data_IF_950418639698
#
_entry.id   IF_950418639698
#
_cell.length_a   1.000
_cell.length_b   1.000
_cell.length_c   1.000
_cell.angle_alpha   90.00
_cell.angle_beta   90.00
_cell.angle_gamma   90.00
#
_symmetry.space_group_name_H-M   'P 1'
#
loop_
_entity.id
_entity.type
_entity.pdbx_description
1 polymer ?
#
# COMPACT_ATOMS: atom_id res chain seq x y z
N UNK A 1 -5.43 -34.82 -0.54
CA UNK A 1 -5.14 -35.17 1.50
C UNK A 1 -4.53 -33.23 1.62
N UNK A 2 -6.15 -33.24 2.02
CA UNK A 2 -5.63 -31.63 3.03
C UNK A 2 -4.38 -31.55 3.39
N UNK A 3 -3.62 -30.04 3.46
CA UNK A 3 -1.87 -30.25 3.40
C UNK A 3 -2.12 -29.93 5.24
N UNK A 4 -1.54 -31.02 5.38
CA UNK A 4 -2.10 -30.91 7.08
C UNK A 4 -0.92 -29.52 7.74
N UNK A 5 -0.32 -29.18 7.18
CA UNK A 5 0.66 -27.79 7.44
C UNK A 5 0.22 -26.48 7.34
N UNK A 6 -1.34 -26.15 6.34
CA UNK A 6 -1.62 -25.43 6.18
C UNK A 6 -2.84 -25.22 7.44
N UNK A 7 -3.55 -26.53 8.09
CA UNK A 7 -4.58 -26.62 8.98
C UNK A 7 -3.59 -26.12 10.81
N UNK A 8 -2.65 -26.62 10.87
CA UNK A 8 -1.31 -26.24 11.75
C UNK A 8 -1.42 -24.83 11.89
N UNK A 9 -0.98 -24.33 10.90
CA UNK A 9 -0.90 -22.30 10.57
C UNK A 9 -2.25 -21.86 10.69
N UNK A 10 -3.51 -22.35 10.27
CA UNK A 10 -4.67 -21.91 10.93
C UNK A 10 -4.86 -21.91 11.89
N UNK A 11 -5.25 -22.77 12.51
CA UNK A 11 -4.71 -23.40 14.33
C UNK A 11 -4.01 -21.68 15.29
N UNK A 12 -2.76 -22.08 14.84
CA UNK A 12 -2.03 -20.91 15.13
C UNK A 12 -2.66 -19.11 14.93
N UNK A 13 -3.51 -19.05 14.13
CA UNK A 13 -4.31 -17.95 13.22
C UNK A 13 -5.48 -17.52 14.08
N UNK A 14 -6.19 -18.88 14.38
CA UNK A 14 -7.02 -18.57 14.90
C UNK A 14 -7.07 -18.26 16.82
N UNK A 15 -6.04 -18.90 17.53
CA UNK A 15 -5.59 -19.06 19.11
C UNK A 15 -4.88 -17.39 18.88
N UNK A 16 -4.63 -16.66 18.05
CA UNK A 16 -3.75 -15.28 17.85
C UNK A 16 -5.25 -14.63 17.67
N UNK A 17 -6.20 -14.44 17.13
CA UNK A 17 -7.06 -13.97 16.93
C UNK A 17 -8.28 -13.61 18.28
N UNK A 18 -8.96 -15.16 18.72
CA UNK A 18 -9.19 -15.29 19.87
C UNK A 18 -8.60 -14.40 20.98
N UNK A 19 -6.84 -14.37 21.21
CA UNK A 19 -6.05 -13.97 22.03
C UNK A 19 -6.52 -11.87 21.94
N UNK A 20 -6.25 -11.72 20.72
CA UNK A 20 -6.45 -10.56 20.18
C UNK A 20 -7.83 -10.07 20.85
N UNK A 21 -8.74 -10.67 20.60
CA UNK A 21 -10.57 -10.21 20.74
C UNK A 21 -10.56 -10.15 22.17
N UNK A 22 -10.21 -10.73 22.71
CA UNK A 22 -10.04 -10.52 24.20
C UNK A 22 -9.34 -9.84 24.84
N UNK A 23 -8.16 -9.28 24.30
CA UNK A 23 -7.35 -7.61 24.49
C UNK A 23 -8.26 -6.71 24.36
N UNK A 24 -9.05 -6.63 23.17
CA UNK A 24 -9.90 -5.93 23.08
C UNK A 24 -10.44 -5.39 23.70
N UNK A 25 -11.21 -6.57 24.54
CA UNK A 25 -12.33 -6.27 25.80
C UNK A 25 -11.92 -5.46 27.08
N UNK A 26 -10.27 -5.93 27.04
CA UNK A 26 -9.64 -5.02 28.44
C UNK A 26 -9.79 -3.96 28.37
N UNK A 27 -9.69 -3.56 29.97
CA UNK A 27 -9.99 -2.15 30.54
C UNK A 27 -8.83 -0.99 30.54
N UNK A 28 -7.64 -1.77 30.60
CA UNK A 28 -6.31 -1.48 30.36
C UNK A 28 -6.31 -1.19 28.95
N UNK A 29 -6.68 -1.75 28.00
CA UNK A 29 -6.36 -1.50 26.44
C UNK A 29 -6.86 -0.83 26.23
N UNK A 30 -8.66 -0.84 26.37
CA UNK A 30 -9.10 0.69 25.72
C UNK A 30 -8.96 2.05 26.44
N UNK A 31 -8.13 1.72 27.33
CA UNK A 31 -7.53 3.15 28.22
C UNK A 31 -6.52 3.63 26.97
N UNK A 32 -5.66 3.18 26.83
CA UNK A 32 -4.31 3.15 25.59
C UNK A 32 -5.09 3.20 24.23
N UNK A 33 -5.10 4.20 23.92
CA UNK A 33 -5.43 4.49 22.47
C UNK A 33 -4.64 3.63 21.27
N UNK A 34 -3.43 3.71 21.58
CA UNK A 34 -2.13 3.86 20.54
C UNK A 34 -2.85 2.05 20.62
N UNK A 35 -2.27 1.12 21.60
CA UNK A 35 -2.72 0.24 21.80
C UNK A 35 -3.78 -0.74 21.23
N UNK A 36 -4.90 -0.07 21.57
CA UNK A 36 -6.46 -0.61 20.90
C UNK A 36 -6.06 -0.39 19.44
N UNK A 37 -5.73 0.59 19.01
CA UNK A 37 -5.54 0.86 17.77
C UNK A 37 -5.06 -0.24 16.93
N UNK A 38 -3.81 -0.57 17.54
CA UNK A 38 -2.92 -1.82 16.88
C UNK A 38 -3.64 -2.63 16.80
N UNK A 39 -4.31 -3.62 17.84
CA UNK A 39 -4.71 -4.60 18.46
C UNK A 39 -5.83 -4.66 17.18
N UNK A 40 -7.09 -3.67 17.23
CA UNK A 40 -7.84 -3.38 15.99
C UNK A 40 -8.06 -3.62 14.81
N UNK A 41 -6.59 -3.38 14.48
CA UNK A 41 -5.82 -3.48 13.05
C UNK A 41 -5.39 -4.78 12.91
N UNK A 42 -4.81 -5.74 13.73
CA UNK A 42 -4.42 -6.67 13.71
C UNK A 42 -5.51 -7.89 13.55
N UNK A 43 -6.60 -7.47 14.47
CA UNK A 43 -8.02 -8.16 14.56
C UNK A 43 -8.37 -8.24 13.14
N UNK A 44 -8.86 -7.02 12.48
CA UNK A 44 -9.15 -6.97 11.29
C UNK A 44 -8.49 -7.68 10.24
N UNK A 45 -7.41 -7.55 9.88
CA UNK A 45 -6.39 -8.17 9.41
C UNK A 45 -5.99 -9.82 9.43
N UNK A 46 -6.79 -9.95 10.54
CA UNK A 46 -6.51 -11.90 10.90
C UNK A 46 -8.52 -12.16 10.42
N UNK A 47 -9.60 -11.62 10.37
CA UNK A 47 -10.73 -11.69 10.43
C UNK A 47 -11.02 -12.79 8.97
N UNK A 48 -10.75 -11.96 7.91
CA UNK A 48 -10.69 -12.77 6.52
C UNK A 48 -10.24 -13.82 6.25
N UNK A 49 -8.90 -14.42 7.25
CA UNK A 49 -8.08 -15.44 6.98
C UNK A 49 -9.11 -16.91 8.06
N UNK A 50 -9.37 -16.25 9.08
CA UNK A 50 -10.42 -17.20 10.12
C UNK A 50 -11.68 -17.35 9.28
N UNK A 51 -12.31 -15.99 8.82
CA UNK A 51 -13.35 -16.92 7.99
C UNK A 51 -13.36 -17.61 7.15
N UNK A 52 -12.53 -17.33 5.70
CA UNK A 52 -11.89 -18.09 4.87
C UNK A 52 -11.55 -19.74 5.76
N UNK A 53 -10.95 -19.92 6.59
CA UNK A 53 -10.44 -21.13 6.96
C UNK A 53 -11.82 -22.15 7.90
N UNK A 54 -12.80 -21.44 8.16
CA UNK A 54 -14.07 -21.79 8.91
C UNK A 54 -14.77 -22.39 7.34
N UNK A 55 -14.51 -21.58 6.54
CA UNK A 55 -15.45 -22.48 5.35
C UNK A 55 -14.59 -23.64 4.75
N UNK A 56 -13.21 -23.50 4.89
CA UNK A 56 -12.94 -24.05 4.54
C UNK A 56 -12.62 -25.84 5.05
N UNK A 57 -12.50 -25.46 6.64
CA UNK A 57 -13.29 -26.85 7.46
C UNK A 57 -14.25 -27.75 7.08
N UNK A 58 -15.78 -26.79 7.03
CA UNK A 58 -16.75 -27.59 7.09
C UNK A 58 -16.49 -28.16 5.36
N UNK A 59 -15.71 -27.02 4.66
CA UNK A 59 -16.28 -28.34 3.39
C UNK A 59 -15.74 -29.48 3.11
N UNK A 60 -14.02 -29.35 3.99
CA UNK A 60 -13.45 -31.19 4.24
C UNK A 60 -14.05 -31.74 5.52
N UNK A 61 -14.57 -31.49 6.17
CA UNK A 61 -15.88 -32.24 6.87
C UNK A 61 -16.96 -32.73 6.19
N UNK A 62 -17.64 -32.00 5.27
CA UNK A 62 -18.54 -32.47 4.19
C UNK A 62 -18.26 -33.31 3.63
N UNK A 63 -16.84 -32.82 2.49
CA UNK A 63 -16.29 -34.36 1.79
C UNK A 63 -15.77 -35.30 2.60
N UNK A 64 -15.95 -35.36 3.75
CA UNK A 64 -15.17 -36.47 4.44
C UNK A 64 -16.57 -37.19 4.98
N UNK A 65 -17.60 -36.63 4.71
CA UNK A 65 -19.02 -37.35 5.45
C UNK A 65 -19.45 -37.66 4.19
N UNK A 66 -19.73 -37.14 3.14
CA UNK A 66 -19.85 -37.46 1.55
C UNK A 66 -19.00 -38.90 1.33
N UNK A 67 -18.21 -38.93 1.21
CA UNK A 67 -16.56 -39.70 1.18
C UNK A 67 -17.26 -41.07 1.95
N UNK A 68 -17.31 -40.72 3.05
CA UNK A 68 -18.18 -41.95 3.82
C UNK A 68 -19.15 -42.53 4.20
N UNK A 69 -20.26 -41.65 3.74
CA UNK A 69 -21.50 -42.28 3.07
C UNK A 69 -21.58 -43.04 1.42
N UNK A 70 -20.54 -42.56 0.84
CA UNK A 70 -20.28 -43.42 -0.50
C UNK A 70 -19.30 -44.51 -0.71
N UNK A 71 -18.70 -44.64 0.94
CA UNK A 71 -18.27 -46.25 1.15
C UNK A 71 -19.12 -47.03 1.86
N UNK A 72 -19.83 -46.41 2.71
CA UNK A 72 -20.11 -47.66 3.64
C UNK A 72 -22.03 -48.08 3.78
N UNK A 73 -22.89 -46.44 3.03
CA UNK A 73 -24.15 -46.68 2.96
C UNK A 73 -24.43 -47.35 1.60
N UNK A 74 -25.85 -48.40 1.91
CA UNK A 74 -26.30 -49.35 1.16
C UNK A 74 -27.35 -48.81 0.35
N UNK A 75 -27.83 -47.71 0.58
CA UNK A 75 -28.82 -46.84 -0.17
C UNK A 75 -28.14 -46.58 -1.60
N UNK A 76 -28.88 -46.71 -3.00
CA UNK A 76 -28.12 -46.38 -4.03
C UNK A 76 -28.34 -44.45 -4.31
N UNK A 77 -29.59 -44.25 -3.61
CA UNK A 77 -29.89 -42.55 -3.74
C UNK A 77 -29.49 -42.07 -2.91
N UNK A 78 -29.01 -42.52 -1.84
CA UNK A 78 -27.52 -41.68 -0.47
C UNK A 78 -26.09 -41.42 -1.40
N UNK A 79 -25.82 -42.53 -1.99
CA UNK A 79 -24.62 -42.83 -3.00
C UNK A 79 -24.99 -42.23 -3.87
N UNK A 80 -25.82 -41.72 -4.18
CA UNK A 80 -25.85 -40.63 -5.74
C UNK A 80 -25.41 -39.59 -5.67
N UNK A 81 -26.34 -39.06 -4.56
CA UNK A 81 -26.53 -37.60 -3.72
C UNK A 81 -25.01 -37.22 -3.34
N UNK A 82 -24.45 -38.64 -2.45
CA UNK A 82 -22.40 -38.31 -2.03
C UNK A 82 -22.00 -38.17 -3.05
N UNK A 83 -22.05 -38.95 -4.66
CA UNK A 83 -21.43 -38.41 -5.77
C UNK A 83 -21.54 -37.11 -6.11
N UNK A 84 -22.71 -36.50 -6.10
CA UNK A 84 -22.70 -35.09 -6.59
C UNK A 84 -22.31 -34.29 -5.20
N UNK A 85 -22.00 -34.42 -4.52
CA UNK A 85 -21.66 -33.39 -3.03
C UNK A 85 -20.32 -33.56 -3.48
N UNK A 86 -19.88 -34.45 -3.70
CA UNK A 86 -17.87 -34.50 -3.83
C UNK A 86 -17.35 -33.79 -4.67
N UNK A 87 -18.60 -34.33 -6.09
CA UNK A 87 -18.00 -33.63 -7.18
C UNK A 87 -17.97 -31.98 -7.27
N UNK A 88 -18.61 -31.07 -6.36
CA UNK A 88 -19.17 -29.84 -6.42
C UNK A 88 -17.91 -29.32 -4.73
N UNK A 89 -17.62 -30.25 -3.95
CA UNK A 89 -17.03 -29.80 -3.00
C UNK A 89 -15.33 -29.91 -3.38
N UNK A 90 -14.87 -30.95 -4.30
CA UNK A 90 -13.51 -30.69 -4.64
C UNK A 90 -12.99 -29.85 -5.15
N UNK A 91 -13.38 -29.02 -6.59
CA UNK A 91 -13.19 -28.26 -6.79
C UNK A 91 -13.13 -26.53 -5.69
N UNK A 92 -14.48 -27.19 -4.79
CA UNK A 92 -14.16 -25.87 -4.08
C UNK A 92 -13.32 -25.31 -3.13
N UNK A 93 -12.81 -26.82 -2.54
CA UNK A 93 -11.61 -26.78 -1.51
C UNK A 93 -10.28 -26.43 -2.23
N UNK A 94 -10.55 -26.63 -3.10
CA UNK A 94 -9.21 -26.29 -4.34
C UNK A 94 -8.89 -24.79 -4.13
N UNK A 95 -10.26 -24.39 -4.67
CA UNK A 95 -10.09 -22.47 -4.79
C UNK A 95 -10.33 -21.46 -3.44
N UNK A 96 -10.91 -22.67 -1.95
CA UNK A 96 -10.36 -22.45 -0.83
C UNK A 96 -9.18 -22.21 -0.67
N UNK A 97 -8.45 -23.36 -1.03
CA UNK A 97 -7.17 -23.66 -0.62
C UNK A 97 -6.01 -22.17 -1.36
N UNK A 98 -6.31 -22.10 -2.12
CA UNK A 98 -5.56 -20.78 -2.88
C UNK A 98 -5.86 -19.58 -2.52
N UNK A 99 -7.34 -19.54 -2.60
CA UNK A 99 -7.60 -18.07 -1.49
C UNK A 99 -7.30 -17.92 -0.28
N UNK A 100 -7.00 -18.75 0.68
CA UNK A 100 -5.96 -19.02 2.02
C UNK A 100 -4.63 -18.38 1.60
N UNK A 101 -4.16 -19.32 1.25
CA UNK A 101 -2.79 -19.14 0.64
C UNK A 101 -2.11 -17.64 0.36
N UNK A 102 -3.10 -16.86 -0.49
CA UNK A 102 -3.10 -15.49 -0.76
C UNK A 102 -3.32 -14.42 0.45
N UNK A 103 -4.36 -15.14 1.16
CA UNK A 103 -4.40 -14.32 2.56
C UNK A 103 -3.15 -14.64 3.46
N UNK A 104 -2.54 -15.43 3.37
CA UNK A 104 -1.87 -15.90 4.31
C UNK A 104 0.16 -15.61 4.14
N UNK A 105 -0.26 -14.61 2.97
CA UNK A 105 1.12 -13.48 2.01
C UNK A 105 1.24 -12.35 3.33
N UNK A 106 2.16 -12.48 3.80
CA UNK A 106 2.28 -10.80 4.91
C UNK A 106 2.29 -9.82 3.85
N UNK A 107 1.57 -8.78 4.76
CA UNK A 107 1.20 -7.55 4.59
C UNK A 107 2.20 -6.83 4.81
N UNK A 108 2.47 -5.92 3.99
CA UNK A 108 3.76 -4.68 4.49
C UNK A 108 3.07 -3.55 5.58
N UNK A 109 3.02 -3.83 6.77
CA UNK A 109 2.44 -2.65 7.47
C UNK A 109 2.62 -1.40 6.35
N UNK A 110 3.71 -1.00 5.64
CA UNK A 110 3.23 0.23 4.85
C UNK A 110 2.14 0.22 4.10
N UNK A 111 1.91 -0.76 3.49
CA UNK A 111 0.90 -0.90 2.24
C UNK A 111 -0.79 -0.13 2.83
N UNK A 112 -1.40 -0.37 4.19
CA UNK A 112 -1.90 0.65 4.72
C UNK A 112 -2.14 2.78 4.38
N UNK A 113 -0.47 2.80 4.19
CA UNK A 113 -0.21 3.93 4.51
C UNK A 113 -1.08 4.92 3.45
N UNK A 114 -1.36 5.77 3.66
CA UNK A 114 -1.20 6.96 2.17
C UNK A 114 -0.08 7.25 1.51
N UNK A 115 -0.76 7.60 0.22
CA UNK A 115 0.77 7.61 -0.64
C UNK A 115 1.06 8.86 -0.88
N UNK A 116 2.40 9.39 -1.52
CA UNK A 116 2.51 10.82 -1.91
C UNK A 116 3.30 10.41 -3.47
N UNK A 117 3.01 10.77 -4.01
CA UNK A 117 2.91 10.66 -5.59
C UNK A 117 3.79 11.69 -6.66
N UNK A 118 4.85 11.46 -6.91
CA UNK A 118 5.97 12.53 -7.71
C UNK A 118 5.78 12.02 -9.14
N UNK A 119 5.23 13.12 -9.62
CA UNK A 119 5.72 12.95 -11.32
C UNK A 119 6.47 14.30 -12.00
N UNK A 120 7.54 13.72 -12.44
CA UNK A 120 8.35 14.49 -13.23
C UNK A 120 8.50 14.60 -14.46
N UNK A 121 8.52 15.19 -15.33
CA UNK A 121 8.79 15.14 -17.09
C UNK A 121 9.98 15.00 -16.96
N UNK A 122 10.60 13.75 -17.74
CA UNK A 122 11.66 13.54 -17.96
C UNK A 122 12.64 14.17 -19.24
N UNK A 123 13.70 13.04 -19.84
CA UNK A 123 14.26 14.05 -21.07
C UNK A 123 13.20 13.60 -22.24
N UNK A 124 12.96 15.13 -22.92
CA UNK A 124 12.34 15.10 -24.16
C UNK A 124 11.68 16.49 -23.78
N UNK A 125 11.68 17.41 -23.50
CA UNK A 125 11.64 19.08 -23.55
C UNK A 125 9.88 19.15 -22.93
N UNK A 126 9.33 19.95 -23.93
CA UNK A 126 7.76 20.26 -23.89
C UNK A 126 6.85 19.10 -23.94
N UNK A 127 7.43 18.28 -24.35
CA UNK A 127 6.24 17.09 -24.92
C UNK A 127 6.42 15.95 -23.58
N UNK A 128 7.69 15.79 -22.91
CA UNK A 128 7.52 15.32 -21.62
C UNK A 128 6.58 15.89 -20.58
N UNK A 129 6.45 17.22 -20.69
CA UNK A 129 5.80 18.15 -19.31
C UNK A 129 4.23 17.78 -19.62
N UNK A 130 3.91 17.57 -21.21
CA UNK A 130 2.70 17.40 -21.15
C UNK A 130 2.31 15.86 -20.77
N UNK A 131 3.27 14.88 -21.21
CA UNK A 131 2.78 13.42 -20.75
C UNK A 131 3.28 13.51 -19.46
N UNK A 132 3.84 14.16 -18.38
CA UNK A 132 3.77 14.30 -16.80
C UNK A 132 1.96 14.41 -16.71
N UNK A 133 1.54 15.40 -17.25
CA UNK A 133 0.29 16.35 -17.20
C UNK A 133 -0.32 15.45 -17.69
N UNK A 134 -0.75 14.20 -18.83
CA UNK A 134 -1.53 12.96 -18.82
C UNK A 134 -1.60 12.06 -18.08
N UNK A 135 -0.20 11.60 -17.37
CA UNK A 135 -0.28 10.81 -16.57
C UNK A 135 -1.10 11.34 -14.99
N UNK A 136 -0.22 12.52 -14.52
CA UNK A 136 -1.53 13.26 -13.87
C UNK A 136 -2.75 12.62 -13.98
N UNK A 137 -3.42 13.14 -14.83
CA UNK A 137 -4.70 12.89 -15.14
C UNK A 137 -5.16 11.39 -14.93
N UNK A 138 -4.27 10.57 -15.70
CA UNK A 138 -4.63 9.08 -15.34
C UNK A 138 -4.76 9.10 -14.05
N UNK A 139 -3.40 9.37 -13.26
CA UNK A 139 -3.56 9.16 -12.07
C UNK A 139 -4.93 9.36 -11.17
N UNK A 140 -5.44 10.56 -11.34
CA UNK A 140 -6.60 11.40 -10.56
C UNK A 140 -7.96 10.88 -10.97
N UNK A 141 -7.76 10.45 -12.03
CA UNK A 141 -9.32 9.24 -12.96
C UNK A 141 -9.14 7.64 -12.33
N UNK A 142 -8.58 7.44 -11.77
CA UNK A 142 -8.02 5.93 -11.27
C UNK A 142 -8.36 6.33 -9.49
N UNK A 143 -7.52 7.45 -9.07
CA UNK A 143 -7.52 7.31 -7.62
C UNK A 143 -9.72 8.06 -7.20
N UNK A 144 -10.19 9.04 -8.10
CA UNK A 144 -11.72 9.41 -8.00
C UNK A 144 -12.30 7.53 -8.59
N UNK A 145 -11.89 7.07 -9.32
CA UNK A 145 -12.79 5.74 -9.60
C UNK A 145 -12.59 4.60 -8.15
N UNK A 146 -11.63 4.82 -7.61
CA UNK A 146 -11.18 3.83 -6.25
C UNK A 146 -12.17 4.36 -4.51
N UNK A 147 -12.60 6.06 -5.04
CA UNK A 147 -13.26 7.02 -3.88
C UNK A 147 -12.33 7.16 -3.12
N UNK A 148 -11.26 7.42 -3.73
CA UNK A 148 -10.03 7.98 -2.65
C UNK A 148 -9.81 9.55 -3.18
N UNK A 149 -9.20 9.98 -2.22
CA UNK A 149 -9.07 11.58 -2.42
C UNK A 149 -7.44 11.92 -2.66
N UNK A 150 -7.54 13.12 -3.38
CA UNK A 150 -6.20 13.65 -3.45
C UNK A 150 -5.96 15.43 -3.20
N UNK A 151 -4.92 15.75 -2.80
CA UNK A 151 -4.36 17.36 -2.56
C UNK A 151 -3.13 17.41 -3.59
N UNK A 152 -3.19 18.01 -4.20
CA UNK A 152 -1.85 18.67 -4.77
C UNK A 152 -0.88 19.45 -4.09
N UNK A 153 0.14 18.88 -3.30
CA UNK A 153 1.06 19.62 -2.35
C UNK A 153 1.81 20.60 -3.18
N UNK A 154 2.23 20.18 -4.30
CA UNK A 154 3.39 21.36 -5.31
C UNK A 154 3.70 20.91 -6.48
N UNK A 155 3.61 21.52 -7.38
CA UNK A 155 3.67 21.77 -8.88
C UNK A 155 4.40 22.58 -9.44
N UNK A 156 5.12 22.29 -10.30
CA UNK A 156 6.09 23.23 -11.47
C UNK A 156 5.52 23.02 -13.00
N UNK A 157 4.38 24.20 -13.57
CA UNK A 157 4.78 23.79 -14.91
C UNK A 157 5.25 24.11 -16.52
N UNK A 158 5.33 23.17 -17.16
CA UNK A 158 5.74 22.94 -18.36
C UNK A 158 5.99 24.61 -18.77
N UNK A 159 6.30 24.85 -20.10
CA UNK A 159 6.69 25.60 -20.69
C UNK A 159 5.35 25.97 -22.15
N UNK A 160 5.42 24.26 -22.30
CA UNK A 160 4.01 24.66 -23.29
C UNK A 160 2.97 24.09 -22.85
N UNK A 161 2.89 24.31 -21.40
CA UNK A 161 1.85 23.15 -20.57
C UNK A 161 2.11 21.37 -19.96
N UNK A 162 1.47 21.65 -19.32
CA UNK A 162 1.53 20.15 -18.43
C UNK A 162 2.78 20.46 -17.46
N UNK A 163 3.40 19.14 -16.64
CA UNK A 163 4.48 19.46 -16.20
C UNK A 163 5.35 19.30 -15.87
N UNK A 164 6.49 19.91 -15.13
CA UNK A 164 7.98 19.59 -15.46
C UNK A 164 7.88 18.57 -14.02
N UNK A 165 7.56 18.89 -12.88
CA UNK A 165 7.08 18.30 -12.17
C UNK A 165 5.39 18.58 -10.51
N UNK A 166 4.78 17.48 -10.78
CA UNK A 166 3.52 17.37 -9.91
C UNK A 166 3.92 16.74 -8.85
N UNK A 167 3.56 16.94 -7.74
CA UNK A 167 3.67 16.18 -6.09
C UNK A 167 2.43 16.30 -5.78
N UNK A 168 1.20 14.78 -5.23
CA UNK A 168 -0.24 15.08 -4.99
C UNK A 168 0.34 14.04 -3.64
N UNK A 169 -1.07 14.13 -2.95
CA UNK A 169 -1.04 13.23 -1.89
C UNK A 169 -2.51 12.51 -1.93
N UNK A 170 -2.23 11.44 -2.00
CA UNK A 170 -3.25 10.37 -1.71
C UNK A 170 -3.81 9.72 -0.74
N UNK A 171 -4.97 9.99 -0.59
CA UNK A 171 -5.50 9.20 0.48
C UNK A 171 -6.63 8.18 0.51
N UNK A 172 -6.74 7.30 1.46
CA UNK A 172 -7.77 6.21 0.94
C UNK A 172 -7.09 4.83 1.79
N UNK A 173 -7.46 3.61 1.61
CA UNK A 173 -7.33 2.46 2.01
C UNK A 173 -6.39 2.26 1.24
N UNK A 174 -5.80 1.62 1.68
CA UNK A 174 -4.29 0.87 0.93
C UNK A 174 -3.74 1.32 -0.37
N UNK A 175 -3.55 2.52 -0.12
CA UNK A 175 -3.52 3.63 -1.40
C UNK A 175 -2.11 3.15 -2.22
N UNK A 176 -0.93 2.92 -0.28
CA UNK A 176 0.92 3.25 -0.52
C UNK A 176 0.70 1.68 -1.74
N UNK A 177 -0.11 0.62 -1.22
CA UNK A 177 0.27 -1.38 -1.04
C UNK A 177 -0.40 -1.28 -2.63
N UNK A 178 -1.59 -0.01 -3.01
CA UNK A 178 -1.94 -0.17 -4.45
C UNK A 178 -1.06 0.54 -5.28
N UNK A 179 -0.52 1.85 -5.59
CA UNK A 179 0.59 2.51 -6.32
C UNK A 179 2.04 1.97 -6.03
N UNK A 180 2.46 1.87 -5.21
CA UNK A 180 3.92 1.46 -5.06
C UNK A 180 4.72 1.01 -6.20
N UNK A 181 4.10 0.08 -7.07
CA UNK A 181 4.14 -0.86 -8.01
C UNK A 181 4.33 0.13 -8.93
N UNK A 182 3.96 1.41 -9.23
CA UNK A 182 3.92 2.24 -10.48
C UNK A 182 5.25 3.21 -10.56
N UNK A 183 6.14 2.58 -9.11
CA UNK A 183 7.56 3.82 -9.12
C UNK A 183 8.13 3.35 -10.29
N UNK A 184 8.67 4.29 -11.09
CA UNK A 184 9.38 4.20 -11.77
C UNK A 184 9.33 4.94 -13.27
N UNK A 185 9.93 4.85 -14.45
CA UNK A 185 9.82 5.18 -15.68
C UNK A 185 9.40 5.00 -16.87
N UNK A 186 7.60 6.02 -17.05
CA UNK A 186 6.76 5.76 -18.01
C UNK A 186 6.85 5.85 -19.30
N UNK A 187 7.00 5.56 -20.14
CA UNK A 187 7.57 5.86 -21.97
C UNK A 187 6.09 5.90 -22.36
N UNK A 188 6.29 7.29 -23.20
CA UNK A 188 5.14 7.11 -24.53
C UNK A 188 5.52 7.38 -26.03
N UNK A 189 4.93 6.58 -26.71
CA UNK A 189 5.83 6.54 -28.22
C UNK A 189 4.01 7.04 -28.70
N UNK A 190 4.32 8.25 -29.33
CA UNK A 190 3.20 9.06 -30.22
C UNK A 190 4.01 10.26 -30.61
N UNK A 191 2.76 10.67 -31.73
CA UNK A 191 3.45 12.00 -32.70
C UNK A 191 3.01 13.13 -31.24
N UNK A 192 3.96 14.10 -30.83
CA UNK A 192 3.95 14.92 -30.21
C UNK A 192 3.00 15.86 -30.29
N UNK A 193 2.56 16.59 -29.66
CA UNK A 193 1.48 17.74 -29.67
C UNK A 193 2.30 19.39 -30.03
N UNK A 194 3.63 19.09 -29.92
CA UNK A 194 5.09 20.51 -30.03
C UNK A 194 5.33 19.56 -31.29
N UNK A 195 4.77 18.76 -32.43
CA UNK A 195 5.51 18.05 -33.54
C UNK A 195 4.53 18.09 -34.70
N UNK A 196 4.94 19.31 -35.87
CA UNK A 196 5.01 19.62 -36.88
C UNK A 196 4.55 19.11 -37.99
N UNK A 197 5.78 17.61 -38.34
CA UNK A 197 5.90 17.05 -39.54
C UNK A 197 5.47 15.48 -39.00
N UNK A 198 4.57 15.45 -38.08
CA UNK A 198 4.17 14.19 -37.63
C UNK A 198 4.86 12.99 -37.25
N UNK A 199 6.05 13.14 -37.05
CA UNK A 199 7.09 11.91 -36.85
C UNK A 199 6.37 11.69 -35.41
N UNK A 200 6.89 10.39 -34.94
CA UNK A 200 6.77 9.82 -33.78
C UNK A 200 7.67 10.00 -32.65
N UNK A 201 7.96 10.42 -31.83
CA UNK A 201 8.82 10.74 -31.14
C UNK A 201 8.42 9.62 -29.85
N UNK A 202 9.52 9.53 -29.22
CA UNK A 202 9.71 8.65 -27.45
C UNK A 202 10.02 10.27 -26.57
N UNK A 203 9.06 10.12 -25.51
CA UNK A 203 8.92 10.87 -24.35
C UNK A 203 9.24 9.64 -22.90
N UNK A 204 9.69 10.38 -22.08
CA UNK A 204 9.47 10.21 -20.74
C UNK A 204 9.34 10.38 -19.54
N UNK A 205 8.34 10.07 -18.31
CA UNK A 205 8.25 10.83 -17.37
C UNK A 205 8.98 9.42 -16.22
N UNK A 206 9.29 9.92 -15.00
CA UNK A 206 9.27 9.40 -14.28
C UNK A 206 8.29 9.35 -13.11
N UNK A 207 7.97 8.42 -12.42
CA UNK A 207 7.05 8.73 -11.26
C UNK A 207 7.38 7.74 -10.00
N UNK A 208 7.11 8.23 -8.82
CA UNK A 208 7.63 8.23 -7.35
C UNK A 208 6.73 7.79 -6.61
N UNK A 209 6.64 7.22 -6.34
CA UNK A 209 5.25 6.88 -5.01
C UNK A 209 6.08 6.23 -3.65
N UNK A 210 5.91 7.27 -2.68
CA UNK A 210 6.20 7.09 -1.18
C UNK A 210 5.38 7.11 -0.36
N UNK A 211 5.66 6.12 0.86
CA UNK A 211 4.63 6.23 1.73
C UNK A 211 4.44 7.79 2.76
N UNK A 212 3.42 8.12 2.77
CA UNK A 212 3.60 9.14 3.99
C UNK A 212 3.89 9.02 5.08
N UNK A 213 4.84 10.00 5.68
CA UNK A 213 5.48 9.92 6.66
C UNK A 213 4.97 10.11 7.80
N UNK A 214 4.48 9.52 9.02
CA UNK A 214 3.76 10.09 10.01
C UNK A 214 4.86 11.47 11.08
N UNK A 215 3.94 11.78 11.74
CA UNK A 215 5.17 13.04 12.52
C UNK A 215 5.91 12.36 13.75
N UNK A 216 5.63 10.72 14.06
CA UNK A 216 6.03 10.19 14.94
C UNK A 216 7.06 9.06 14.18
N UNK A 217 7.40 9.13 12.86
CA UNK A 217 8.60 8.51 12.13
C UNK A 217 10.12 9.09 12.06
N UNK A 218 9.72 10.06 12.80
CA UNK A 218 10.90 11.02 13.18
C UNK A 218 11.15 11.98 14.11
N UNK A 219 11.86 10.94 15.15
CA UNK A 219 11.97 11.71 16.44
C UNK A 219 13.40 12.21 16.74
N UNK A 220 13.38 13.95 16.76
CA UNK A 220 14.46 14.98 16.68
C UNK A 220 14.47 15.47 18.20
N UNK A 221 15.70 14.73 18.80
CA UNK A 221 16.20 15.21 19.97
C UNK A 221 16.92 16.62 19.86
N UNK A 222 16.35 17.70 20.99
CA UNK A 222 17.36 18.82 20.90
C UNK A 222 18.52 18.89 20.51
N UNK A 223 18.77 18.18 21.74
CA UNK A 223 20.62 17.57 22.09
C UNK A 223 21.02 16.96 21.08
N UNK A 224 20.42 16.61 19.98
CA UNK A 224 21.37 16.00 18.58
C UNK A 224 21.09 17.18 17.83
N UNK A 225 21.36 18.39 18.07
CA UNK A 225 21.03 19.73 17.32
C UNK A 225 22.23 20.63 17.17
N UNK A 226 23.12 20.52 16.45
CA UNK A 226 24.16 21.81 16.45
C UNK A 226 23.78 22.84 16.16
N UNK A 227 23.85 24.23 16.97
CA UNK A 227 22.88 25.44 16.38
C UNK A 227 24.59 26.44 16.01
N UNK A 228 25.05 26.64 14.55
CA UNK A 228 26.34 27.04 14.26
C UNK A 228 25.32 28.74 14.09
N UNK A 229 26.20 29.83 14.33
CA UNK A 229 25.38 31.11 14.03
C UNK A 229 26.52 31.91 13.44
N UNK A 230 26.19 32.61 12.66
CA UNK A 230 27.43 33.13 11.52
C UNK A 230 26.97 34.58 10.86
N UNK A 231 27.21 35.16 10.37
CA UNK A 231 26.98 36.24 9.31
C UNK A 231 26.67 35.47 7.65
N UNK A 232 25.89 36.06 7.41
CA UNK A 232 24.62 35.70 6.35
C UNK A 232 25.97 36.13 4.90
N UNK A 233 25.83 35.43 3.79
CA UNK A 233 27.34 35.05 3.31
C UNK A 233 26.30 35.34 1.81
N UNK A 234 26.33 36.33 1.48
CA UNK A 234 25.42 37.43 -0.43
C UNK A 234 26.03 38.42 -0.73
N UNK A 235 25.30 39.01 -1.80
CA UNK A 235 25.63 40.73 -1.89
C UNK A 235 24.76 40.93 -1.26
N UNK A 236 25.47 42.02 -0.53
CA UNK A 236 24.25 42.79 0.54
C UNK A 236 25.73 43.90 1.62
N UNK A 237 24.91 45.06 2.09
CA UNK A 237 25.24 46.24 2.67
C UNK A 237 26.06 45.62 4.02
N UNK A 238 26.43 46.57 4.59
CA UNK A 238 27.85 46.11 6.11
C UNK A 238 26.76 45.67 7.23
N UNK A 239 25.72 45.21 7.07
CA UNK A 239 24.32 44.64 7.99
C UNK A 239 25.03 43.06 7.94
N UNK A 240 24.87 42.78 6.39
CA UNK A 240 25.02 41.07 5.88
C UNK A 240 26.28 40.75 6.28
N UNK A 241 27.34 41.76 6.52
CA UNK A 241 28.67 40.93 6.89
C UNK A 241 28.79 41.04 8.42
N UNK A 242 28.12 41.89 9.38
CA UNK A 242 28.90 42.37 10.72
C UNK A 242 27.68 41.92 11.67
N UNK A 243 26.22 41.14 11.18
CA UNK A 243 25.39 40.72 12.11
C UNK A 243 25.27 39.23 11.46
N UNK A 244 25.32 38.77 12.75
CA UNK A 244 25.20 36.94 12.96
C UNK A 244 23.46 36.29 13.12
N UNK A 245 23.19 37.01 11.54
CA UNK A 245 21.45 36.61 11.02
C UNK A 245 21.66 35.87 10.56
N UNK A 246 22.27 34.43 10.44
CA UNK A 246 22.53 33.35 9.68
C UNK A 246 22.30 31.68 10.97
N UNK A 247 22.11 31.28 10.70
CA UNK A 247 21.72 29.70 11.89
C UNK A 247 22.04 28.83 10.97
N UNK A 248 22.87 28.07 11.17
CA UNK A 248 22.57 26.74 10.45
C UNK A 248 22.48 25.27 11.66
N UNK A 249 21.31 24.74 11.22
CA UNK A 249 21.31 23.56 12.05
C UNK A 249 21.34 22.37 12.00
N UNK A 250 22.37 21.38 12.37
CA UNK A 250 23.14 20.17 11.84
C UNK A 250 22.53 19.03 12.92
N UNK A 251 21.99 18.35 12.42
CA UNK A 251 21.44 16.93 12.88
C UNK A 251 22.66 15.96 13.29
N UNK A 252 23.23 15.98 14.33
CA UNK A 252 24.85 15.59 14.85
C UNK A 252 24.46 13.90 14.31
N UNK A 253 23.71 12.65 14.27
CA UNK A 253 23.56 12.23 13.94
C UNK A 253 23.64 11.29 12.66
N UNK A 254 22.96 12.38 11.82
CA UNK A 254 22.73 11.64 10.62
C UNK A 254 23.87 12.74 9.70
N UNK A 255 24.00 13.78 10.14
CA UNK A 255 25.08 14.87 9.32
C UNK A 255 23.66 15.56 8.50
N UNK A 256 23.06 15.34 8.55
CA UNK A 256 22.08 16.35 7.83
C UNK A 256 22.11 17.99 8.31
N UNK A 257 21.64 19.34 7.37
CA UNK A 257 22.13 20.60 7.59
C UNK A 257 21.08 20.81 7.18
#
# INVERSE_FOLDING_TARGET
>A
MADNSILTRLDGLKLKYEEIGQKLTDPEVIADVKQFIQFNKEYRELEPIIEASERYRTAIANLAEAKDILANDKDEEMREMARGEIAELEPKIETLEEEIKLLLIPKDPQDAKNAIVEIRGGTGGDEAAIFAGDLMRMYTKYIESKGWKYEITSFSEGTAGGYKEVVMKVTGNNVYGTLKYESGVHRVQRVPQTETQGRVHTSAASVAVLPEAEEFDVEISMNDIRKDIFCASGPGGQSVNTTYSAIRLTHIPTGIV
#
